data_IF_108656349211
#
_entry.id   IF_108656349211
#
_cell.length_a   1.000
_cell.length_b   1.000
_cell.length_c   1.000
_cell.angle_alpha   90.00
_cell.angle_beta   90.00
_cell.angle_gamma   90.00
#
_symmetry.space_group_name_H-M   'P 1'
#
loop_
_entity.id
_entity.type
_entity.pdbx_description
1 polymer ?
#
# COMPACT_ATOMS: atom_id res chain seq x y z
N UNK A 1 -9.67 -26.90 -8.18
CA UNK A 1 -10.39 -26.78 -7.21
C UNK A 1 -9.61 -26.22 -5.76
N UNK A 2 -8.58 -27.10 -5.43
CA UNK A 2 -7.74 -27.23 -3.91
C UNK A 2 -7.05 -25.56 -4.39
N UNK A 3 -6.44 -25.31 -4.92
CA UNK A 3 -5.93 -23.83 -4.93
C UNK A 3 -7.00 -22.63 -4.82
N UNK A 4 -7.57 -22.79 -5.90
CA UNK A 4 -9.18 -21.57 -4.96
C UNK A 4 -9.83 -21.83 -3.74
N UNK A 5 -9.61 -22.81 -3.30
CA UNK A 5 -9.91 -23.24 -1.95
C UNK A 5 -8.94 -22.12 -1.41
N UNK A 6 -7.92 -22.63 -0.96
CA UNK A 6 -6.46 -21.86 -0.31
C UNK A 6 -6.10 -20.62 -0.10
N UNK A 7 -6.77 -19.81 -1.81
CA UNK A 7 -6.80 -18.68 -1.79
C UNK A 7 -7.57 -18.27 -0.59
N UNK A 8 -9.07 -18.62 -0.85
CA UNK A 8 -9.91 -17.89 -0.49
C UNK A 8 -10.07 -17.84 1.60
N UNK A 9 -9.32 -19.07 1.79
CA UNK A 9 -8.40 -19.10 3.09
C UNK A 9 -7.98 -18.16 3.90
N UNK A 10 -6.81 -17.87 3.10
CA UNK A 10 -5.85 -17.18 3.21
C UNK A 10 -6.41 -15.55 2.92
N UNK A 11 -7.17 -15.08 2.32
CA UNK A 11 -7.88 -13.94 2.35
C UNK A 11 -8.90 -13.85 3.35
N UNK A 12 -9.27 -14.78 3.72
CA UNK A 12 -10.10 -14.67 5.06
C UNK A 12 -9.70 -14.54 6.25
N UNK A 13 -8.19 -14.97 6.29
CA UNK A 13 -7.54 -15.18 7.01
C UNK A 13 -6.99 -13.30 7.49
N UNK A 14 -6.43 -13.04 6.54
CA UNK A 14 -6.11 -11.79 6.44
C UNK A 14 -7.54 -10.80 6.74
N UNK A 15 -8.57 -10.88 6.51
CA UNK A 15 -9.63 -10.33 6.73
C UNK A 15 -9.89 -10.40 8.48
N UNK A 16 -10.07 -11.24 9.09
CA UNK A 16 -10.35 -11.83 10.42
C UNK A 16 -9.36 -11.32 11.03
N UNK A 17 -8.06 -11.41 10.99
CA UNK A 17 -6.69 -10.65 11.49
C UNK A 17 -7.08 -9.23 11.43
N UNK A 18 -7.33 -8.50 10.47
CA UNK A 18 -7.64 -6.99 10.49
C UNK A 18 -8.69 -6.66 10.98
N UNK A 19 -9.60 -7.16 11.00
CA UNK A 19 -10.83 -7.10 11.37
C UNK A 19 -10.72 -6.84 13.60
N UNK A 20 -10.17 -8.17 13.75
CA UNK A 20 -9.68 -7.94 15.08
C UNK A 20 -9.10 -7.03 15.69
N UNK A 21 -7.62 -6.79 14.63
CA UNK A 21 -7.13 -5.45 15.22
C UNK A 21 -7.95 -3.94 15.66
N UNK A 22 -8.54 -3.93 14.77
CA UNK A 22 -9.41 -3.00 14.26
C UNK A 22 -10.27 -2.85 15.56
N UNK A 23 -11.48 -3.60 15.70
CA UNK A 23 -11.87 -4.26 16.74
C UNK A 23 -10.65 -3.69 18.44
N UNK A 24 -9.84 -4.08 18.51
CA UNK A 24 -8.98 -3.71 19.55
C UNK A 24 -8.70 -2.18 19.86
N UNK A 25 -8.44 -1.35 18.25
CA UNK A 25 -8.65 0.01 18.45
C UNK A 25 -9.70 0.88 18.82
N UNK A 26 -10.77 0.35 18.94
CA UNK A 26 -11.97 0.78 19.01
C UNK A 26 -12.73 0.60 20.74
N UNK A 27 -12.25 -0.28 21.18
CA UNK A 27 -12.30 -0.56 22.54
C UNK A 27 -10.80 -0.16 23.31
N UNK A 28 -11.50 0.49 24.30
CA UNK A 28 -9.79 0.82 25.29
C UNK A 28 -9.66 -0.03 26.08
N UNK A 29 -8.86 -1.53 25.52
CA UNK A 29 -8.26 -2.27 26.46
C UNK A 29 -7.07 -2.12 26.08
N UNK A 30 -6.23 -1.70 27.79
CA UNK A 30 -4.97 -1.41 28.09
C UNK A 30 -4.16 -2.60 27.69
N UNK A 31 -4.24 -4.24 27.18
CA UNK A 31 -3.36 -5.25 27.40
C UNK A 31 -3.15 -4.98 25.94
N UNK A 32 -1.94 -5.56 25.49
CA UNK A 32 -0.81 -5.96 24.11
C UNK A 32 -2.69 -6.95 23.42
N UNK A 33 -2.96 -7.25 22.77
CA UNK A 33 -4.04 -7.56 21.93
C UNK A 33 -3.16 -8.88 21.45
N UNK A 34 -4.07 -10.20 21.86
CA UNK A 34 -3.79 -11.66 21.66
C UNK A 34 -3.07 -11.57 20.15
N UNK A 35 -3.71 -10.92 18.88
CA UNK A 35 -3.24 -10.78 17.72
C UNK A 35 -1.76 -9.92 17.55
N UNK A 36 -1.28 -9.55 18.48
CA UNK A 36 -0.13 -9.19 18.63
C UNK A 36 1.14 -10.40 18.77
N UNK A 37 0.94 -11.40 19.25
CA UNK A 37 2.05 -12.14 19.73
C UNK A 37 2.48 -12.36 18.27
N UNK A 38 4.14 -12.95 18.27
CA UNK A 38 4.89 -13.20 17.38
C UNK A 38 4.68 -13.98 16.37
N UNK A 39 3.87 -15.20 16.79
CA UNK A 39 3.64 -16.05 15.93
C UNK A 39 2.33 -15.80 15.03
N UNK A 40 1.75 -14.95 15.63
CA UNK A 40 0.34 -14.20 14.90
C UNK A 40 0.82 -13.55 13.67
N UNK A 41 1.76 -12.85 13.91
CA UNK A 41 2.73 -11.87 13.44
C UNK A 41 3.47 -12.52 12.19
N UNK A 42 3.92 -13.98 12.38
CA UNK A 42 4.35 -14.54 11.70
C UNK A 42 3.65 -15.27 10.67
N UNK A 43 2.39 -15.87 11.35
CA UNK A 43 1.49 -16.27 10.42
C UNK A 43 1.09 -15.14 9.17
N UNK A 44 0.46 -14.37 9.81
CA UNK A 44 -0.07 -13.07 8.98
C UNK A 44 0.84 -12.66 7.79
N UNK A 45 1.91 -12.26 8.01
CA UNK A 45 3.11 -11.91 7.29
C UNK A 45 3.31 -12.89 6.35
N UNK A 46 3.00 -14.46 6.44
CA UNK A 46 3.05 -15.56 6.08
C UNK A 46 2.10 -15.58 4.65
N UNK A 47 1.05 -15.35 5.26
CA UNK A 47 -0.34 -15.25 4.82
C UNK A 47 -0.04 -14.05 3.43
N UNK A 48 0.24 -13.15 3.65
CA UNK A 48 0.04 -12.12 2.93
C UNK A 48 1.00 -12.40 1.62
N UNK A 49 2.35 -12.82 1.99
CA UNK A 49 3.66 -13.62 0.74
C UNK A 49 2.64 -14.03 0.20
N UNK A 50 2.23 -15.16 0.49
CA UNK A 50 1.48 -16.42 -0.04
C UNK A 50 0.27 -15.99 -1.01
N UNK A 51 -0.89 -14.63 -0.08
CA UNK A 51 -1.54 -13.64 -1.26
C UNK A 51 -0.78 -12.99 -2.51
N UNK A 52 0.06 -12.36 -2.08
CA UNK A 52 1.14 -11.56 -2.97
C UNK A 52 1.82 -12.30 -4.50
N UNK A 53 2.39 -13.29 -3.87
CA UNK A 53 3.12 -14.42 -4.96
C UNK A 53 1.41 -14.95 -5.89
N UNK A 54 0.19 -15.26 -5.05
CA UNK A 54 -1.08 -15.77 -5.84
C UNK A 54 -1.82 -14.54 -6.82
N UNK A 55 -1.25 -13.73 -6.54
CA UNK A 55 -1.78 -12.44 -7.30
C UNK A 55 -1.00 -12.25 -8.20
N UNK A 56 0.48 -12.34 -8.24
CA UNK A 56 1.46 -11.91 -9.28
C UNK A 56 1.69 -13.04 -10.21
N UNK A 57 1.42 -14.69 -10.42
CA UNK A 57 1.22 -15.72 -10.41
C UNK A 57 0.13 -15.91 -12.06
N UNK A 58 -1.34 -15.43 -10.91
CA UNK A 58 -2.42 -15.62 -11.66
C UNK A 58 -3.18 -14.62 -12.11
N UNK A 59 -3.59 -14.17 -13.44
CA UNK A 59 -4.07 -13.03 -13.88
C UNK A 59 -5.83 -13.18 -13.47
N UNK A 60 -6.42 -14.58 -13.52
CA UNK A 60 -7.41 -14.59 -12.67
C UNK A 60 -7.66 -13.94 -11.04
N UNK A 61 -6.48 -14.44 -10.18
CA UNK A 61 -6.25 -14.39 -9.11
C UNK A 61 -7.20 -12.64 -8.64
N UNK A 62 -6.67 -11.90 -9.54
CA UNK A 62 -7.01 -10.47 -9.40
C UNK A 62 -8.48 -10.38 -9.52
N UNK A 63 -9.13 -11.03 -10.34
CA UNK A 63 -11.10 -10.94 -10.33
C UNK A 63 -11.45 -11.29 -9.07
N UNK A 64 -10.59 -12.53 -8.07
CA UNK A 64 -11.21 -13.11 -6.58
C UNK A 64 -10.84 -12.26 -5.87
N UNK A 65 -9.94 -11.55 -5.91
CA UNK A 65 -9.01 -10.41 -4.65
C UNK A 65 -10.33 -9.28 -4.57
N UNK A 66 -10.78 -8.58 -5.65
CA UNK A 66 -11.64 -7.78 -5.71
C UNK A 66 -12.83 -7.96 -5.65
N UNK A 67 -13.53 -9.06 -5.46
CA UNK A 67 -14.69 -9.39 -5.41
C UNK A 67 -14.84 -10.59 -3.38
N UNK A 68 -13.93 -10.12 -3.05
CA UNK A 68 -13.90 -10.83 -1.61
C UNK A 68 -14.13 -9.97 -0.52
N UNK A 69 -14.65 -9.69 0.05
CA UNK A 69 -15.36 -8.29 1.15
C UNK A 69 -14.25 -8.06 1.98
N UNK A 70 -14.24 -6.32 2.05
CA UNK A 70 -13.09 -6.04 3.10
C UNK A 70 -11.90 -6.83 2.54
N UNK A 71 -11.71 -7.07 1.74
CA UNK A 71 -9.92 -7.74 1.62
C UNK A 71 -9.23 -6.32 1.33
N UNK A 72 -9.55 -5.85 0.59
CA UNK A 72 -8.87 -4.31 -0.14
C UNK A 72 -8.38 -3.31 1.01
N UNK A 73 -9.47 -3.37 1.72
CA UNK A 73 -9.87 -2.53 3.27
C UNK A 73 -8.64 -2.96 4.23
N UNK A 74 -8.62 -4.06 4.60
CA UNK A 74 -8.12 -5.41 4.68
C UNK A 74 -6.20 -4.64 4.62
N UNK A 75 -5.97 -4.85 3.44
CA UNK A 75 -4.59 -4.68 2.88
C UNK A 75 -4.46 -3.48 3.57
N UNK A 76 -5.24 -2.73 2.89
CA UNK A 76 -4.92 -0.65 3.04
C UNK A 76 -4.75 -0.81 4.09
N UNK A 77 -5.45 -1.34 5.51
CA UNK A 77 -5.09 -0.49 6.58
C UNK A 77 -3.50 -1.42 7.42
N UNK A 78 -3.48 -2.59 6.88
CA UNK A 78 -2.56 -3.42 7.01
C UNK A 78 -0.87 -2.25 6.99
N UNK A 79 -1.30 -1.86 5.22
CA UNK A 79 0.23 -0.42 4.69
C UNK A 79 0.89 0.14 6.49
N UNK A 80 -0.14 0.47 7.43
CA UNK A 80 -0.16 1.43 8.16
C UNK A 80 -0.05 0.78 9.37
N UNK A 81 0.18 -0.76 9.16
CA UNK A 81 0.26 -1.55 10.72
C UNK A 81 1.16 -0.96 11.93
N UNK A 82 0.29 -0.47 13.00
CA UNK A 82 1.87 -0.17 14.04
C UNK A 82 2.77 0.39 13.65
N UNK A 83 2.49 1.60 12.52
CA UNK A 83 3.17 2.36 12.06
C UNK A 83 4.07 3.34 13.57
N UNK A 84 5.09 3.62 13.34
CA UNK A 84 5.92 4.67 14.06
C UNK A 84 5.71 3.85 16.00
N UNK A 85 5.34 2.86 16.36
CA UNK A 85 5.86 1.89 17.96
C UNK A 85 6.71 0.94 17.56
N UNK A 86 7.36 1.37 18.27
CA UNK A 86 8.70 0.41 18.39
C UNK A 86 8.40 -0.05 20.06
N UNK A 87 8.84 -1.60 20.19
CA UNK A 87 8.84 -2.26 21.06
C UNK A 87 9.77 -3.42 21.66
N UNK A 88 9.96 -4.13 20.74
CA UNK A 88 11.19 -5.17 20.38
C UNK A 88 11.40 -5.26 18.83
N UNK A 89 12.54 -5.52 18.87
CA UNK A 89 13.13 -5.70 17.07
C UNK A 89 12.82 -7.17 16.22
N UNK A 90 12.83 -7.71 17.38
CA UNK A 90 11.79 -9.30 16.62
C UNK A 90 10.67 -9.00 16.26
N UNK A 91 9.65 -8.25 17.15
CA UNK A 91 8.05 -7.82 17.12
C UNK A 91 8.10 -7.01 15.59
N UNK A 92 8.45 -5.35 15.80
CA UNK A 92 8.83 -4.98 14.87
C UNK A 92 9.68 -5.17 13.47
N UNK A 93 10.34 -6.10 13.57
CA UNK A 93 10.56 -6.95 11.96
C UNK A 93 9.36 -7.71 11.28
N UNK A 94 8.70 -8.22 12.28
CA UNK A 94 7.39 -8.95 11.54
C UNK A 94 6.65 -7.77 11.42
N UNK A 95 6.37 -6.49 12.14
CA UNK A 95 5.29 -5.43 11.64
C UNK A 95 5.34 -5.29 10.30
N UNK A 96 7.02 -4.57 10.39
CA UNK A 96 7.64 -4.32 8.90
C UNK A 96 7.03 -5.41 8.19
N UNK A 97 7.36 -6.73 8.26
CA UNK A 97 6.96 -7.72 6.74
C UNK A 97 5.66 -7.84 6.43
N UNK A 98 4.59 -7.30 7.96
CA UNK A 98 3.07 -7.35 7.49
C UNK A 98 2.91 -5.90 6.90
N UNK A 99 3.78 -5.23 6.72
CA UNK A 99 3.66 -3.83 5.87
C UNK A 99 3.82 -3.97 4.73
N UNK A 100 4.87 -4.70 4.38
CA UNK A 100 5.83 -4.45 3.73
C UNK A 100 4.84 -6.00 2.15
N UNK A 101 4.61 -6.92 2.77
CA UNK A 101 3.74 -7.64 2.11
C UNK A 101 2.43 -7.31 1.44
N UNK A 102 1.76 -6.70 2.62
CA UNK A 102 0.40 -5.75 2.04
C UNK A 102 0.75 -4.80 1.01
N UNK A 103 1.79 -3.82 1.20
CA UNK A 103 2.28 -3.18 0.09
C UNK A 103 2.42 -4.42 -1.21
N UNK A 104 2.86 -4.95 -1.62
CA UNK A 104 3.50 -5.93 -2.57
C UNK A 104 1.90 -6.37 -3.14
N UNK A 105 0.94 -6.73 -2.57
CA UNK A 105 0.01 -7.46 -2.60
C UNK A 105 -1.33 -6.05 -3.30
N UNK A 106 -0.83 -5.03 -2.73
CA UNK A 106 -1.53 -3.68 -3.61
C UNK A 106 -1.44 -3.59 -4.45
N UNK A 107 -0.09 -3.30 -4.37
CA UNK A 107 0.92 -2.64 -6.23
C UNK A 107 0.49 -3.98 -7.14
N UNK A 108 0.46 -5.40 -6.66
CA UNK A 108 0.08 -6.33 -7.48
C UNK A 108 -1.88 -5.93 -7.93
N UNK A 109 -2.24 -5.85 -6.81
CA UNK A 109 -3.93 -5.46 -7.55
C UNK A 109 -3.42 -4.07 -8.52
N UNK A 110 -2.84 -3.02 -8.21
CA UNK A 110 -2.95 -1.48 -9.12
C UNK A 110 -2.29 -1.67 -10.41
N UNK A 111 -1.50 -2.74 -10.53
CA UNK A 111 -0.37 -3.06 -11.59
C UNK A 111 -1.10 -4.02 -12.46
N UNK A 112 -1.89 -5.08 -12.14
CA UNK A 112 -2.98 -6.08 -12.81
C UNK A 112 -4.03 -5.21 -13.07
N UNK A 113 -4.86 -4.20 -12.71
CA UNK A 113 -6.06 -3.99 -12.11
C UNK A 113 -6.57 -2.96 -13.44
N UNK A 114 -7.88 -3.03 -13.78
CA UNK A 114 -8.28 -2.50 -14.79
C UNK A 114 -8.80 -1.09 -14.26
N UNK A 115 -9.99 -0.37 -15.13
CA UNK A 115 -10.24 1.37 -14.56
C UNK A 115 -11.35 0.94 -13.43
N UNK A 116 -11.79 -0.49 -13.22
CA UNK A 116 -13.10 -0.51 -12.03
C UNK A 116 -12.20 -0.55 -11.02
N UNK A 117 -11.08 -1.55 -11.27
CA UNK A 117 -9.90 -1.51 -10.00
C UNK A 117 -9.15 -0.71 -9.55
N UNK A 118 -8.88 0.62 -9.91
CA UNK A 118 -8.17 1.88 -9.75
C UNK A 118 -9.30 2.64 -9.40
N UNK A 119 -10.46 2.69 -9.48
CA UNK A 119 -11.65 3.40 -8.96
C UNK A 119 -11.66 2.58 -7.34
N UNK A 120 -11.86 1.76 -7.61
CA UNK A 120 -11.70 0.76 -6.02
C UNK A 120 -10.72 1.31 -5.47
N UNK A 121 -9.30 0.76 -6.09
CA UNK A 121 -8.59 1.54 -4.93
C UNK A 121 -8.11 3.16 -4.66
N UNK A 122 -8.99 4.16 -5.56
CA UNK A 122 -8.59 5.48 -5.07
C UNK A 122 -10.08 5.62 -3.91
N UNK A 123 -11.14 4.89 -3.99
CA UNK A 123 -11.96 5.40 -2.84
C UNK A 123 -11.76 4.54 -1.52
N UNK A 124 -11.19 3.01 -1.94
CA UNK A 124 -9.93 3.16 -0.27
C UNK A 124 -9.01 3.61 0.71
N UNK A 125 -8.84 5.04 -0.16
CA UNK A 125 -7.60 5.45 0.03
C UNK A 125 -6.22 5.22 -0.01
N UNK A 126 -5.81 4.31 -1.02
CA UNK A 126 -4.48 3.75 -1.45
C UNK A 126 -3.52 4.50 -1.54
N UNK A 127 -4.30 5.60 -2.31
CA UNK A 127 -2.92 6.55 -2.49
C UNK A 127 -2.56 7.42 -1.39
N UNK A 128 -3.40 7.79 -0.28
CA UNK A 128 -3.66 8.15 1.28
C UNK A 128 -2.61 7.46 2.07
N UNK A 129 -2.89 5.86 1.77
CA UNK A 129 -1.79 5.04 2.39
C UNK A 129 -0.52 5.06 2.21
N UNK A 130 -0.29 4.97 0.92
CA UNK A 130 0.80 4.55 0.27
C UNK A 130 1.67 6.06 0.49
N UNK A 131 1.29 7.23 0.46
CA UNK A 131 1.69 8.55 1.20
C UNK A 131 2.71 8.78 2.77
N UNK A 132 1.81 7.63 2.95
CA UNK A 132 2.51 7.63 4.41
C UNK A 132 3.36 6.97 4.69
N UNK A 133 3.91 6.10 3.91
CA UNK A 133 4.91 4.78 3.89
C UNK A 133 5.95 5.73 3.87
N UNK A 134 6.44 7.11 3.12
CA UNK A 134 7.53 7.61 2.52
C UNK A 134 7.53 8.86 3.62
N UNK A 135 6.44 9.34 4.18
CA UNK A 135 6.59 9.87 5.09
C UNK A 135 7.16 9.93 6.77
N UNK A 136 8.49 10.48 6.42
CA UNK A 136 9.73 10.50 7.61
C UNK A 136 9.44 11.26 8.72
N UNK A 137 8.90 12.58 8.99
CA UNK A 137 8.55 13.42 10.09
C UNK A 137 7.41 13.04 10.72
N UNK A 138 7.57 13.08 12.00
CA UNK A 138 6.93 13.14 13.40
C UNK A 138 6.66 11.44 13.30
N UNK A 139 7.96 10.76 13.01
CA UNK A 139 7.53 9.28 13.14
C UNK A 139 6.52 8.99 12.81
N UNK A 140 5.88 9.05 11.54
CA UNK A 140 4.76 8.62 10.89
C UNK A 140 4.45 7.52 9.56
N UNK A 141 5.84 7.26 9.04
CA UNK A 141 6.31 6.56 8.48
C UNK A 141 7.26 5.56 8.47
N UNK A 142 7.80 5.10 7.59
CA UNK A 142 8.41 3.84 7.26
C UNK A 142 10.10 4.91 7.43
N UNK A 143 10.91 3.85 8.78
CA UNK A 143 12.54 4.52 8.69
C UNK A 143 13.32 3.82 7.72
N UNK A 144 13.50 2.75 7.36
CA UNK A 144 14.18 1.70 6.11
C UNK A 144 13.81 2.86 5.00
N UNK A 145 15.32 2.70 4.39
CA UNK A 145 15.25 3.35 2.67
C UNK A 145 14.61 2.84 1.94
N UNK A 146 14.61 1.31 1.85
CA UNK A 146 14.32 0.14 1.21
C UNK A 146 12.68 0.62 1.01
N UNK A 147 11.91 0.67 2.24
CA UNK A 147 10.20 1.19 2.66
C UNK A 147 10.06 2.48 2.17
N UNK A 148 10.98 3.24 1.85
CA UNK A 148 10.72 4.55 1.73
C UNK A 148 10.59 4.65 0.10
N UNK A 149 12.13 4.31 -0.43
CA UNK A 149 12.12 3.83 -1.87
C UNK A 149 10.78 3.42 -2.47
N UNK A 150 10.39 1.89 -1.62
CA UNK A 150 9.14 1.09 -2.48
C UNK A 150 7.93 2.52 -2.31
N UNK A 151 7.82 3.18 -1.25
CA UNK A 151 6.14 3.84 -1.33
C UNK A 151 6.52 4.99 -2.29
N UNK A 152 7.46 5.28 -2.48
CA UNK A 152 7.60 6.37 -3.71
C UNK A 152 7.69 5.88 -4.92
N UNK A 153 8.21 4.67 -5.02
CA UNK A 153 8.05 3.71 -6.84
C UNK A 153 6.53 3.71 -6.77
N UNK A 154 5.86 2.91 -5.70
CA UNK A 154 4.49 3.07 -5.90
C UNK A 154 3.54 4.08 -5.54
N UNK A 155 3.53 4.91 -5.28
CA UNK A 155 2.47 6.42 -5.35
C UNK A 155 3.02 7.20 -6.73
N UNK A 156 4.13 6.91 -7.33
CA UNK A 156 4.43 7.46 -8.71
C UNK A 156 4.07 6.59 -9.92
N UNK A 157 3.76 5.31 -9.66
CA UNK A 157 3.41 4.56 -10.56
C UNK A 157 2.06 4.23 -10.58
N UNK A 158 1.59 4.93 -9.75
CA UNK A 158 -0.21 4.90 -9.47
C UNK A 158 -1.12 6.27 -9.85
N UNK A 159 -0.07 6.62 -9.51
CA UNK A 159 -0.38 8.67 -10.42
C UNK A 159 -0.31 8.37 -11.59
N UNK A 160 0.81 7.77 -11.84
CA UNK A 160 1.10 7.69 -13.84
C UNK A 160 0.30 7.13 -14.54
N UNK A 161 -0.58 5.98 -13.93
CA UNK A 161 -1.07 5.28 -14.47
C UNK A 161 -2.39 6.03 -14.59
N UNK A 162 -3.04 6.82 -13.47
CA UNK A 162 -4.17 7.75 -13.64
C UNK A 162 -4.12 8.63 -14.38
N UNK A 163 -2.65 9.55 -14.86
CA UNK A 163 -2.72 10.11 -15.35
C UNK A 163 -2.25 9.67 -17.05
N UNK A 164 -1.82 8.55 -17.43
CA UNK A 164 -1.15 8.51 -18.63
C UNK A 164 -2.27 7.14 -19.18
N UNK A 165 -3.12 6.78 -18.61
CA UNK A 165 -4.09 5.54 -18.62
C UNK A 165 -2.69 4.11 -18.70
N UNK A 166 -3.47 3.44 -19.23
CA UNK A 166 -2.42 2.03 -19.24
C UNK A 166 -2.45 1.30 -20.76
N UNK A 167 -1.32 1.17 -21.62
CA UNK A 167 -1.65 0.44 -22.58
C UNK A 167 -1.32 -0.62 -22.91
N UNK A 168 0.20 -1.57 -21.70
CA UNK A 168 -0.74 -2.80 -21.29
C UNK A 168 -1.48 -3.38 -20.46
N UNK A 169 -2.03 -4.75 -20.99
CA UNK A 169 -3.32 -5.65 -20.52
C UNK A 169 -3.05 -5.79 -19.06
N UNK A 170 -4.00 -5.57 -18.04
CA UNK A 170 -5.38 -4.62 -18.96
C UNK A 170 -5.35 -3.32 -18.69
N UNK A 171 -5.52 -2.81 -20.41
CA UNK A 171 -5.21 -1.27 -20.81
C UNK A 171 -6.41 -0.32 -20.63
N UNK A 172 -6.68 1.26 -19.72
CA UNK A 172 -7.51 1.70 -19.95
C UNK A 172 -6.92 3.28 -20.12
N UNK A 173 -8.02 4.07 -20.70
CA UNK A 173 -7.71 5.37 -20.76
C UNK A 173 -6.98 5.95 -19.19
N UNK A 174 -6.58 7.29 -19.87
CA UNK A 174 -6.21 8.15 -18.33
C UNK A 174 -7.93 8.49 -17.89
N UNK A 175 -7.59 8.33 -16.03
CA UNK A 175 -8.55 8.68 -14.90
C UNK A 175 -8.31 9.82 -14.66
N UNK A 176 -8.53 10.81 -15.00
CA UNK A 176 -8.03 12.67 -13.95
C UNK A 176 -8.23 12.86 -13.01
N UNK A 177 -9.58 12.40 -13.13
CA UNK A 177 -10.83 12.53 -11.67
C UNK A 177 -10.29 11.89 -11.35
N UNK A 178 -9.49 10.72 -11.00
CA UNK A 178 -9.22 9.71 -9.89
C UNK A 178 -7.81 10.20 -9.36
N UNK A 179 -7.38 10.77 -10.23
CA UNK A 179 -5.58 11.30 -10.39
C UNK A 179 -5.90 12.40 -9.47
N UNK A 180 -6.87 13.50 -9.34
CA UNK A 180 -7.23 14.64 -8.60
C UNK A 180 -7.60 14.24 -7.41
N UNK A 181 -7.99 13.45 -7.12
CA UNK A 181 -8.84 12.88 -5.88
C UNK A 181 -7.50 12.20 -4.91
N UNK A 182 -6.83 11.15 -5.81
CA UNK A 182 -5.53 11.16 -5.21
C UNK A 182 -4.75 11.82 -4.50
N UNK A 183 -4.30 12.86 -5.55
CA UNK A 183 -3.37 13.99 -4.83
C UNK A 183 -4.10 14.83 -3.88
N UNK A 184 -5.66 15.04 -3.68
CA UNK A 184 -6.08 16.13 -2.90
C UNK A 184 -5.87 14.95 -1.51
N UNK A 185 -6.17 13.64 -1.40
CA UNK A 185 -6.07 13.15 -0.47
C UNK A 185 -4.69 12.84 0.25
N UNK A 186 -3.08 13.20 -1.06
CA UNK A 186 -2.06 12.87 -0.07
C UNK A 186 -1.47 14.36 0.39
N UNK A 187 -2.34 15.41 -0.35
CA UNK A 187 -2.20 16.81 0.57
C UNK A 187 -2.47 17.17 1.81
N UNK A 188 -3.81 16.93 1.77
CA UNK A 188 -4.71 16.44 3.10
C UNK A 188 -3.68 15.78 4.22
N UNK A 189 -2.88 14.62 3.72
CA UNK A 189 -2.05 14.41 4.93
C UNK A 189 -0.37 14.94 4.76
N UNK A 190 -0.48 15.54 4.02
CA UNK A 190 1.08 16.60 4.39
C UNK A 190 1.72 15.63 3.64
N UNK A 191 1.30 14.96 2.59
CA UNK A 191 2.51 14.11 1.96
C UNK A 191 3.25 15.00 0.93
N UNK A 192 3.33 16.76 0.48
CA UNK A 192 3.72 17.02 -0.39
C UNK A 192 4.98 17.97 0.16
N UNK A 193 4.92 18.22 1.40
CA UNK A 193 6.55 18.55 2.24
C UNK A 193 6.90 17.26 2.91
N UNK A 194 6.42 16.06 2.84
CA UNK A 194 7.44 15.41 3.46
C UNK A 194 7.81 14.34 1.92
N UNK A 195 7.64 15.00 0.99
CA UNK A 195 8.02 14.35 0.04
C UNK A 195 9.51 15.60 -0.87
N UNK A 196 9.18 16.56 -0.27
CA UNK A 196 10.20 17.61 -0.44
C UNK A 196 11.34 17.60 0.40
N UNK A 197 11.30 16.75 1.65
CA UNK A 197 12.39 16.39 2.37
C UNK A 197 12.77 14.98 1.80
N UNK A 198 12.15 14.34 1.28
CA UNK A 198 12.88 13.18 0.35
C UNK A 198 13.42 12.89 -0.46
N UNK A 199 13.51 14.59 -1.41
CA UNK A 199 14.14 15.13 -2.32
C UNK A 199 15.46 14.98 -2.07
N UNK A 200 15.71 15.45 -0.86
CA UNK A 200 17.06 15.62 -0.21
C UNK A 200 18.02 14.21 0.37
N UNK A 201 17.14 13.16 0.84
CA UNK A 201 17.52 12.31 0.95
C UNK A 201 18.32 11.12 0.55
N UNK A 202 19.86 11.25 0.96
CA UNK A 202 20.63 10.19 -0.08
C UNK A 202 20.69 8.75 0.65
N UNK A 203 20.11 8.67 1.09
CA UNK A 203 19.60 6.99 1.09
C UNK A 203 19.86 6.15 -0.24
N UNK A 204 19.99 4.97 0.21
CA UNK A 204 20.63 3.91 -1.19
C UNK A 204 21.09 4.57 -2.38
N UNK A 205 22.19 5.49 -1.57
CA UNK A 205 23.13 6.24 -2.78
C UNK A 205 22.59 6.92 -3.81
N UNK A 206 21.43 7.80 -3.02
CA UNK A 206 20.75 8.88 -3.52
C UNK A 206 19.68 8.71 -4.86
N UNK A 207 19.02 7.27 -4.65
CA UNK A 207 18.23 6.39 -5.13
C UNK A 207 16.82 7.02 -4.62
N UNK A 208 16.56 7.07 -3.53
CA UNK A 208 15.40 7.86 -2.76
C UNK A 208 15.32 9.33 -3.33
N UNK A 209 15.87 9.66 -3.42
CA UNK A 209 16.40 11.36 -3.97
C UNK A 209 15.85 11.20 -5.29
N UNK A 210 16.49 10.63 -6.15
CA UNK A 210 16.09 10.56 -7.96
C UNK A 210 14.47 10.04 -8.01
N UNK A 211 14.06 8.83 -7.16
CA UNK A 211 12.67 8.62 -7.11
C UNK A 211 11.52 9.98 -6.21
N UNK A 212 12.00 10.53 -5.45
CA UNK A 212 11.36 11.49 -4.99
C UNK A 212 10.84 13.09 -6.22
N UNK A 213 11.86 13.27 -6.75
CA UNK A 213 11.86 14.00 -7.68
C UNK A 213 11.15 13.22 -9.02
N UNK A 214 11.09 12.23 -9.41
CA UNK A 214 10.22 11.86 -10.43
C UNK A 214 9.04 11.86 -9.73
N UNK A 215 8.31 11.60 -8.26
CA UNK A 215 7.16 11.26 -7.51
C UNK A 215 6.44 12.80 -8.23
N UNK A 216 7.31 13.98 -7.79
CA UNK A 216 7.21 15.30 -7.62
C UNK A 216 6.60 15.51 -9.29
N UNK A 217 8.15 15.12 -10.41
CA UNK A 217 7.25 14.99 -11.88
C UNK A 217 6.18 14.72 -11.62
N UNK A 218 5.55 13.67 -11.41
CA UNK A 218 4.61 12.72 -12.32
C UNK A 218 3.22 13.65 -11.33
N UNK A 219 3.81 14.36 -10.19
CA UNK A 219 2.53 14.76 -9.65
C UNK A 219 2.11 16.17 -10.27
N UNK A 220 3.24 17.20 -10.79
CA UNK A 220 3.45 18.13 -11.42
C UNK A 220 2.84 18.51 -13.50
N UNK A 221 3.39 16.82 -13.49
CA UNK A 221 3.11 16.65 -14.82
C UNK A 221 1.77 16.77 -15.95
N UNK A 222 0.30 17.07 -14.87
CA UNK A 222 -0.69 17.64 -14.99
C UNK A 222 -0.65 19.11 -15.91
N UNK A 223 0.33 19.72 -16.05
CA UNK A 223 0.16 20.80 -16.19
C UNK A 223 1.27 21.16 -17.99
N UNK A 224 1.60 20.31 -18.27
CA UNK A 224 2.46 20.02 -19.55
C UNK A 224 1.52 19.99 -20.54
N UNK A 225 0.41 19.11 -20.33
CA UNK A 225 -0.62 18.62 -21.33
C UNK A 225 -1.70 19.10 -21.78
N UNK A 226 -2.38 20.13 -21.03
CA UNK A 226 -3.00 20.54 -21.04
C UNK A 226 -2.90 21.99 -22.29
N UNK A 227 -2.87 21.76 -23.61
CA UNK A 227 -2.70 22.79 -24.46
C UNK A 227 -3.90 22.34 -25.37
#
# INVERSE_FOLDING_TARGET
MQQKQEFYETARAIVSFTDSYTQNKQGKQNEQPDSESISSLTDIASSLQTLSHQIWENNNALKQVIHIPKLLQSLSALVTFRLGTHIDLDVDNQRLKVRSWSRWCLYWIQFKGDAQDQSELVNNGYGRRLSITFCTAGGKGEEQDTEIWNGLMYISRFLRALHEGKTQQPSFQPLPLLARNTEEQMEEEGANEELETQMKNKGMNGIIKREANYTKAVILNRFIHKR
#
